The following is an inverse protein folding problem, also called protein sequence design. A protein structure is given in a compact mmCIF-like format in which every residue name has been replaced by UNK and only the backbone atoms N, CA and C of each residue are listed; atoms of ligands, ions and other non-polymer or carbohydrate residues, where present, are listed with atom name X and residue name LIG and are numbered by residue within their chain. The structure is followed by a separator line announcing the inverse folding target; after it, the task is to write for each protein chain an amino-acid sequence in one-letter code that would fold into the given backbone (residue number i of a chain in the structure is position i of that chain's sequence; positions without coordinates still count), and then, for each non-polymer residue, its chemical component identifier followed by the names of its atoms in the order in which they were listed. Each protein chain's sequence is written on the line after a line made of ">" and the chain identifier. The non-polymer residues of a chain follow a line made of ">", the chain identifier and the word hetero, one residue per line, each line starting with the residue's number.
data_IF_990367227530
#
_entry.id   IF_990367227530
#
_cell.length_a   1.000
_cell.length_b   1.000
_cell.length_c   1.000
_cell.angle_alpha   90.00
_cell.angle_beta   90.00
_cell.angle_gamma   90.00
#
_symmetry.space_group_name_H-M   'P 1'
#
loop_
_entity.id
_entity.type
_entity.pdbx_description
1 polymer ?
#
# COMPACT_ATOMS: atom_id res chain seq x y z
N UNK A 1 5.09 -15.38 21.63
CA UNK A 1 5.72 -13.97 21.18
C UNK A 1 3.84 -13.39 21.68
N UNK A 2 3.69 -12.51 21.91
CA UNK A 2 2.46 -11.71 21.64
C UNK A 2 3.08 -10.67 20.04
N UNK A 3 1.98 -10.92 19.34
CA UNK A 3 2.00 -9.56 17.91
C UNK A 3 1.90 -8.35 18.43
N UNK A 4 3.26 -7.56 17.62
CA UNK A 4 3.30 -6.25 18.14
C UNK A 4 2.51 -4.97 17.30
N UNK A 5 1.53 -5.39 16.86
CA UNK A 5 0.56 -4.77 15.42
C UNK A 5 -0.60 -5.33 15.41
N UNK A 6 -1.61 -4.30 15.61
CA UNK A 6 -3.32 -5.17 15.42
C UNK A 6 -3.45 -5.09 13.70
N UNK A 7 -4.55 -5.27 13.50
CA UNK A 7 -5.61 -6.04 12.79
C UNK A 7 -5.29 -7.22 12.19
N UNK A 8 -5.06 -8.18 13.25
CA UNK A 8 -5.00 -9.61 13.14
C UNK A 8 -5.40 -10.27 12.94
N UNK A 9 -7.00 -10.43 12.39
CA UNK A 9 -8.37 -10.88 11.23
C UNK A 9 -8.56 -10.17 10.38
N UNK A 10 -9.52 -9.56 10.30
CA UNK A 10 -10.04 -8.99 8.97
C UNK A 10 -9.83 -7.79 9.29
N UNK A 11 -9.02 -7.59 8.20
CA UNK A 11 -8.35 -6.15 7.99
C UNK A 11 -8.75 -5.67 6.41
N UNK A 12 -10.22 -6.17 6.18
CA UNK A 12 -10.70 -6.28 4.73
C UNK A 12 -11.13 -4.53 5.38
N UNK A 13 -11.01 -3.53 4.27
CA UNK A 13 -11.47 -2.16 4.41
C UNK A 13 -10.45 -1.13 5.14
N UNK A 14 -9.54 -1.47 5.33
CA UNK A 14 -8.13 -0.82 6.20
C UNK A 14 -7.65 0.20 5.61
N UNK A 15 -7.43 -0.14 3.90
CA UNK A 15 -7.21 1.55 3.04
C UNK A 15 -8.35 1.98 2.79
N UNK A 16 -9.46 1.26 2.63
CA UNK A 16 -10.88 2.61 2.90
C UNK A 16 -10.07 3.46 4.21
N UNK A 17 -10.61 3.26 4.97
CA UNK A 17 -10.43 3.47 6.59
C UNK A 17 -8.99 4.58 6.57
N UNK A 18 -8.08 3.90 6.02
CA UNK A 18 -6.49 5.16 6.16
C UNK A 18 -6.93 6.12 5.25
N UNK A 19 -7.69 5.93 3.92
CA UNK A 19 -7.51 7.21 3.07
C UNK A 19 -8.73 7.81 3.96
N UNK A 20 -9.76 8.06 4.15
CA UNK A 20 -10.84 9.08 4.92
C UNK A 20 -10.14 8.93 6.28
N UNK A 21 -9.45 8.64 6.92
CA UNK A 21 -9.16 9.39 8.08
C UNK A 21 -7.97 10.53 7.46
N UNK A 22 -6.83 9.92 6.95
CA UNK A 22 -5.90 10.52 6.11
C UNK A 22 -6.25 11.93 5.76
N UNK A 23 -7.54 11.87 5.19
CA UNK A 23 -8.45 13.09 4.64
C UNK A 23 -8.87 13.75 5.66
N UNK A 24 -9.01 13.56 6.47
CA UNK A 24 -9.85 13.44 7.78
C UNK A 24 -8.79 15.27 8.54
N UNK A 25 -7.82 14.31 8.56
CA UNK A 25 -6.43 15.25 9.13
C UNK A 25 -5.16 15.70 8.18
N UNK A 26 -5.84 15.83 6.68
CA UNK A 26 -5.00 16.93 5.30
C UNK A 26 -3.50 16.05 5.80
N UNK A 27 -3.46 14.84 6.17
CA UNK A 27 -2.43 13.99 5.88
C UNK A 27 -2.43 13.31 4.83
N UNK A 28 -0.76 12.75 3.74
CA UNK A 28 -1.23 12.16 2.65
C UNK A 28 -1.68 10.84 2.95
N UNK A 29 -2.64 10.47 2.27
CA UNK A 29 -2.69 8.70 2.37
C UNK A 29 -1.95 8.13 2.28
N UNK A 30 -1.40 6.74 2.32
CA UNK A 30 -0.57 5.88 1.98
C UNK A 30 -0.87 5.10 0.86
N UNK A 31 -2.25 4.65 0.60
CA UNK A 31 -3.05 4.33 -0.36
C UNK A 31 -2.47 5.03 -1.61
N UNK A 32 -1.61 5.82 -1.89
CA UNK A 32 -1.81 6.94 -3.08
C UNK A 32 -1.53 6.74 -4.51
N UNK A 33 -2.31 7.32 -5.25
CA UNK A 33 -2.04 6.99 -6.48
C UNK A 33 -1.02 6.60 -7.39
N UNK A 34 0.49 7.27 -6.76
CA UNK A 34 1.59 6.98 -7.20
C UNK A 34 1.95 5.95 -6.60
N UNK A 35 1.83 5.16 -5.94
CA UNK A 35 1.74 3.51 -5.44
C UNK A 35 0.76 2.82 -6.22
N UNK A 36 -0.33 3.07 -6.75
CA UNK A 36 -1.29 2.48 -7.74
C UNK A 36 -0.85 2.55 -9.28
N UNK A 37 -0.16 3.65 -9.60
CA UNK A 37 0.81 3.52 -10.65
C UNK A 37 2.14 2.30 -10.72
N UNK A 38 2.52 2.09 -9.80
CA UNK A 38 3.55 1.40 -9.17
C UNK A 38 2.69 0.06 -9.67
N UNK A 39 2.01 -0.62 -8.79
CA UNK A 39 1.13 -2.11 -8.74
C UNK A 39 1.06 -2.17 -10.65
N UNK A 40 0.53 -1.05 -10.95
CA UNK A 40 0.29 -0.99 -12.51
C UNK A 40 1.31 -1.10 -13.34
N UNK A 41 2.50 -0.47 -13.48
CA UNK A 41 3.56 -0.80 -14.25
C UNK A 41 4.37 -1.79 -14.17
N UNK A 42 4.73 -2.54 -12.82
CA UNK A 42 5.27 -3.76 -12.67
C UNK A 42 4.13 -5.25 -13.40
N UNK A 43 2.77 -4.90 -13.03
CA UNK A 43 1.69 -6.04 -13.99
C UNK A 43 1.95 -5.56 -15.30
N UNK A 44 1.86 -4.97 -15.96
CA UNK A 44 2.47 -4.32 -17.32
C UNK A 44 4.48 -5.04 -17.55
N UNK A 45 4.76 -4.26 -16.72
CA UNK A 45 6.03 -5.43 -16.90
C UNK A 45 6.27 -6.33 -17.05
N UNK A 46 5.42 -7.31 -16.27
CA UNK A 46 5.49 -8.63 -16.12
C UNK A 46 4.87 -9.66 -16.95
N UNK A 47 3.75 -8.56 -17.58
CA UNK A 47 3.22 -9.25 -19.15
C UNK A 47 4.73 -9.26 -20.44
N UNK A 48 4.83 -7.96 -20.13
CA UNK A 48 6.38 -7.56 -21.51
C UNK A 48 6.81 -8.42 -21.40
N UNK A 49 7.83 -8.98 -19.80
CA UNK A 49 8.38 -9.81 -19.77
C UNK A 49 8.34 -10.86 -20.11
N UNK A 50 7.29 -11.76 -20.10
CA UNK A 50 6.82 -12.97 -20.31
C UNK A 50 6.79 -13.42 -21.84
N UNK A 51 6.09 -12.24 -22.70
CA UNK A 51 5.90 -12.11 -23.73
C UNK A 51 7.65 -12.19 -24.66
N UNK A 52 8.32 -11.28 -23.88
CA UNK A 52 9.85 -10.87 -24.59
C UNK A 52 10.85 -11.71 -24.34
N UNK A 53 10.15 -13.19 -23.11
CA UNK A 53 11.64 -14.14 -22.58
C UNK A 53 12.88 -13.36 -21.93
N UNK A 54 12.57 -11.89 -21.50
CA UNK A 54 13.60 -10.71 -20.64
C UNK A 54 13.00 -10.23 -20.08
N UNK A 55 14.18 -9.74 -18.90
CA UNK A 55 14.04 -8.81 -17.64
C UNK A 55 13.73 -8.04 -18.01
N UNK A 56 11.96 -6.62 -17.35
CA UNK A 56 12.17 -5.40 -17.59
C UNK A 56 12.68 -4.60 -16.31
N UNK A 57 12.95 -3.19 -16.58
CA UNK A 57 13.49 -2.37 -16.23
C UNK A 57 11.93 -1.45 -15.43
N UNK A 58 11.81 -1.50 -14.39
CA UNK A 58 10.97 -0.24 -14.08
C UNK A 58 10.97 1.13 -14.10
N UNK A 59 10.84 2.19 -14.18
CA UNK A 59 11.63 3.61 -14.44
C UNK A 59 10.46 4.47 -13.47
N UNK A 60 9.36 4.39 -12.81
CA UNK A 60 8.83 4.88 -11.89
C UNK A 60 9.49 4.55 -10.40
N UNK A 61 9.78 5.83 -9.85
CA UNK A 61 10.24 5.73 -8.32
C UNK A 61 9.03 6.05 -7.63
N UNK A 62 8.81 5.19 -5.65
CA UNK A 62 8.14 5.70 -5.14
C UNK A 62 8.10 5.83 -4.23
N UNK A 63 8.00 6.58 -2.98
CA UNK A 63 8.11 6.88 -1.62
C UNK A 63 8.05 5.41 -0.90
N UNK A 64 8.28 5.13 -0.29
CA UNK A 64 7.77 3.96 0.15
C UNK A 64 7.07 4.08 1.43
N UNK A 65 5.84 3.38 1.31
CA UNK A 65 4.59 4.30 2.75
C UNK A 65 5.41 3.56 3.81
N UNK A 66 5.12 4.74 5.53
CA UNK A 66 5.70 4.37 6.21
C UNK A 66 4.37 3.12 7.34
N UNK A 67 4.81 2.34 7.91
CA UNK A 67 4.35 1.42 8.29
C UNK A 67 2.86 2.06 9.09
N UNK A 68 1.95 1.47 9.89
CA UNK A 68 0.91 1.30 10.74
C UNK A 68 1.70 1.84 11.72
N UNK A 69 1.24 3.23 12.70
CA UNK A 69 1.25 2.38 14.18
C UNK A 69 1.16 1.89 14.58
N UNK A 70 2.71 1.16 15.97
CA UNK A 70 1.93 0.21 17.14
C UNK A 70 0.46 0.93 17.82
N UNK A 71 -0.49 0.19 18.51
CA UNK A 71 -1.49 0.75 19.26
C UNK A 71 -2.43 1.13 18.28
N UNK A 72 -2.64 1.06 17.47
CA UNK A 72 -4.39 1.19 16.85
C UNK A 72 -5.07 0.21 17.37
N UNK A 73 -6.31 0.67 17.36
CA UNK A 73 -6.94 -0.27 17.94
C UNK A 73 -7.45 -0.94 16.64
N UNK A 74 -7.86 -1.92 16.72
CA UNK A 74 -8.63 -2.85 15.54
C UNK A 74 -9.99 -2.06 15.28
N UNK A 75 -9.83 -1.52 13.69
CA UNK A 75 -10.84 -0.88 12.48
C UNK A 75 -10.73 0.54 13.23
N UNK A 76 -9.66 1.24 14.23
CA UNK A 76 -9.39 2.32 13.69
C UNK A 76 -8.43 2.62 13.05
N UNK A 77 -8.40 3.60 12.07
CA UNK A 77 -7.45 4.15 11.28
C UNK A 77 -6.81 5.05 11.78
N UNK A 78 -5.36 5.09 12.26
CA UNK A 78 -4.60 6.84 12.37
C UNK A 78 -3.90 7.56 11.76
#
# INVERSE_FOLDING_TARGET
>A
MPLTHGNVEQSRGLGLAELSYAFAQGRPHRAAGELALHVVEIMQAILVASDQGRQQTLHRRRRRPHPLPPGLPDSVVA
#
